data_IF_907222996839
#
_entry.id   IF_907222996839
#
_cell.length_a   1.000
_cell.length_b   1.000
_cell.length_c   1.000
_cell.angle_alpha   90.00
_cell.angle_beta   90.00
_cell.angle_gamma   90.00
#
_symmetry.space_group_name_H-M   'P 1'
#
loop_
_entity.id
_entity.type
_entity.pdbx_description
1 polymer ?
#
# COMPACT_ATOMS: atom_id res chain seq x y z
N UNK A 1 30.10 23.73 -44.57
CA UNK A 1 29.48 23.92 -43.13
C UNK A 1 27.82 23.90 -43.34
N UNK A 2 26.79 24.50 -43.79
CA UNK A 2 25.43 25.16 -43.70
C UNK A 2 25.19 23.50 -43.65
N UNK A 3 25.43 22.17 -44.18
CA UNK A 3 24.56 21.16 -44.10
C UNK A 3 25.06 20.20 -42.70
N UNK A 4 25.89 20.81 -42.66
CA UNK A 4 26.28 19.96 -40.82
C UNK A 4 25.47 20.48 -39.92
N UNK A 5 25.26 22.30 -39.89
CA UNK A 5 24.70 22.74 -38.59
C UNK A 5 22.91 22.34 -38.66
N UNK A 6 22.32 21.73 -39.56
CA UNK A 6 20.95 21.24 -40.02
C UNK A 6 21.32 19.33 -39.83
N UNK A 7 22.28 18.80 -39.52
CA UNK A 7 22.64 17.70 -38.58
C UNK A 7 22.24 17.81 -37.00
N UNK A 8 22.69 19.04 -37.11
CA UNK A 8 22.94 19.16 -35.33
C UNK A 8 21.75 19.46 -34.86
N UNK A 9 20.47 20.20 -35.16
CA UNK A 9 19.14 20.73 -34.98
C UNK A 9 18.37 19.44 -34.96
N UNK A 10 18.71 18.78 -35.75
CA UNK A 10 17.81 17.29 -36.00
C UNK A 10 17.97 16.37 -34.86
N UNK A 11 19.17 16.50 -34.09
CA UNK A 11 19.66 15.62 -33.26
C UNK A 11 18.62 16.43 -31.68
N UNK A 12 18.46 17.82 -31.51
CA UNK A 12 17.86 18.16 -30.74
C UNK A 12 16.60 17.72 -30.57
N UNK A 13 15.72 17.56 -31.74
CA UNK A 13 14.03 16.83 -31.73
C UNK A 13 14.14 15.76 -31.59
N UNK A 14 14.81 15.05 -31.23
CA UNK A 14 14.91 13.29 -30.48
C UNK A 14 15.18 13.33 -28.94
N UNK A 15 15.24 14.48 -28.30
CA UNK A 15 15.39 14.45 -26.97
C UNK A 15 14.21 14.87 -26.25
N UNK A 16 12.89 14.51 -26.81
CA UNK A 16 12.23 14.39 -25.72
C UNK A 16 12.37 12.86 -24.93
N UNK A 17 13.04 12.78 -23.57
CA UNK A 17 12.83 11.85 -23.29
C UNK A 17 11.21 11.36 -22.85
N UNK A 18 10.53 10.33 -23.56
CA UNK A 18 9.10 10.19 -22.62
C UNK A 18 9.71 9.91 -21.41
N UNK A 19 8.81 11.03 -20.60
CA UNK A 19 8.96 10.13 -19.17
C UNK A 19 8.11 8.63 -19.03
N UNK A 20 8.67 7.58 -18.93
CA UNK A 20 8.30 6.18 -19.08
C UNK A 20 7.24 6.02 -17.94
N UNK A 21 6.18 6.40 -17.97
CA UNK A 21 4.93 6.61 -17.80
C UNK A 21 4.56 5.27 -17.06
N UNK A 22 4.72 4.89 -16.61
CA UNK A 22 4.38 3.28 -15.66
C UNK A 22 2.72 3.68 -15.63
N UNK A 23 2.28 2.38 -16.12
CA UNK A 23 0.82 2.34 -16.00
C UNK A 23 0.47 2.15 -14.60
N UNK A 24 -0.58 2.84 -13.80
CA UNK A 24 -0.89 2.81 -12.98
C UNK A 24 -2.34 2.59 -12.13
N UNK A 25 -2.62 1.71 -10.83
CA UNK A 25 -3.84 1.98 -10.25
C UNK A 25 -3.41 2.15 -8.59
N UNK A 26 -5.11 1.88 -8.10
CA UNK A 26 -4.93 2.05 -6.38
C UNK A 26 -5.31 1.45 -6.00
N UNK A 27 -4.82 0.71 -5.03
CA UNK A 27 -5.70 0.30 -3.40
C UNK A 27 -6.84 0.98 -2.55
N UNK A 28 -7.49 0.10 -2.62
CA UNK A 28 -8.82 0.87 -1.60
C UNK A 28 -8.91 0.26 -0.51
N UNK A 29 -8.43 0.34 0.79
CA UNK A 29 -8.63 0.17 1.64
C UNK A 29 -9.54 0.47 3.02
N UNK A 30 -10.82 0.76 2.25
CA UNK A 30 -12.09 1.28 3.54
C UNK A 30 -13.30 0.16 3.14
N UNK A 31 -13.23 -0.24 4.50
CA UNK A 31 -14.82 -1.09 4.72
C UNK A 31 -15.71 -0.87 3.74
N UNK A 32 -16.55 0.54 4.00
CA UNK A 32 -17.73 1.14 3.17
C UNK A 32 -17.23 1.37 1.71
N UNK A 33 -17.19 0.47 0.35
CA UNK A 33 -17.21 0.45 -0.95
C UNK A 33 -17.68 1.79 -0.91
N UNK A 34 -17.11 3.38 -1.33
CA UNK A 34 -17.80 4.44 -2.26
C UNK A 34 -16.82 5.10 -2.91
N UNK A 35 -16.65 6.02 -3.77
CA UNK A 35 -16.41 6.77 -4.35
C UNK A 35 -16.89 8.11 -4.32
N UNK A 36 -16.30 9.07 -3.40
CA UNK A 36 -16.08 11.08 -3.84
C UNK A 36 -15.74 11.24 -5.60
N UNK A 37 -16.47 12.06 -5.80
CA UNK A 37 -15.86 12.73 -7.10
C UNK A 37 -14.47 12.79 -7.54
N UNK A 38 -13.96 13.22 -6.53
CA UNK A 38 -12.12 13.35 -6.74
C UNK A 38 -11.94 11.61 -6.90
N UNK A 39 -12.09 10.83 -6.05
CA UNK A 39 -11.52 9.59 -5.91
C UNK A 39 -11.68 8.60 -7.45
N UNK A 40 -12.97 8.70 -7.61
CA UNK A 40 -13.64 8.79 -9.11
C UNK A 40 -13.03 9.02 -9.96
N UNK A 41 -12.53 10.44 -10.27
CA UNK A 41 -12.28 11.13 -11.37
C UNK A 41 -10.58 10.59 -11.53
N UNK A 42 -9.84 10.84 -10.39
CA UNK A 42 -8.49 9.82 -10.51
C UNK A 42 -8.60 8.66 -10.94
N UNK A 43 -9.53 7.78 -10.41
CA UNK A 43 -9.45 5.76 -10.58
C UNK A 43 -9.62 6.11 -12.29
N UNK A 44 -10.77 7.23 -12.73
CA UNK A 44 -10.65 6.96 -14.01
C UNK A 44 -10.01 7.25 -15.21
N UNK A 45 -9.22 7.77 -14.51
CA UNK A 45 -7.79 8.20 -15.18
C UNK A 45 -6.61 7.35 -15.07
N UNK A 46 -6.75 6.32 -14.42
CA UNK A 46 -5.60 5.51 -14.13
C UNK A 46 -5.50 4.55 -15.19
N UNK A 47 -4.62 3.68 -16.09
CA UNK A 47 -4.14 3.09 -16.77
C UNK A 47 -4.63 1.90 -17.40
N UNK A 48 -4.45 1.17 -15.60
CA UNK A 48 -4.43 -0.10 -15.24
C UNK A 48 -6.01 -0.27 -15.01
N UNK A 49 -6.28 -1.58 -15.54
CA UNK A 49 -8.09 -1.74 -15.75
C UNK A 49 -8.33 -2.49 -13.91
N UNK A 50 -7.89 -2.33 -13.16
CA UNK A 50 -7.83 -2.92 -12.09
C UNK A 50 -8.21 -1.78 -11.06
N UNK A 51 -8.70 -2.62 -9.85
CA UNK A 51 -8.88 -1.62 -8.91
C UNK A 51 -9.19 -2.31 -6.93
N UNK A 52 -7.22 -2.84 -6.72
CA UNK A 52 -7.69 -3.41 -5.81
C UNK A 52 -8.12 -2.82 -4.38
N UNK A 53 -9.05 -3.98 -3.91
CA UNK A 53 -10.43 -3.11 -2.92
C UNK A 53 -10.05 -4.56 -2.13
N UNK A 54 -9.80 -3.91 -0.62
CA UNK A 54 -9.87 -5.04 0.24
C UNK A 54 -10.69 -5.01 0.73
N UNK A 55 -11.54 -6.41 0.65
CA UNK A 55 -12.77 -6.95 0.87
C UNK A 55 -13.42 -7.88 2.55
N UNK A 56 -12.39 -7.94 3.21
CA UNK A 56 -12.01 -8.18 4.70
C UNK A 56 -11.04 -8.28 5.64
N UNK A 57 -10.43 -8.36 6.71
CA UNK A 57 -9.49 -9.18 7.24
C UNK A 57 -9.71 -10.59 7.46
N UNK A 58 -8.66 -11.29 8.17
CA UNK A 58 -9.21 -12.28 8.81
C UNK A 58 -7.85 -12.43 9.90
N UNK A 59 -8.54 -13.22 11.14
CA UNK A 59 -7.88 -12.88 12.87
C UNK A 59 -8.18 -14.25 13.20
N UNK A 60 -7.72 -14.24 14.27
CA UNK A 60 -7.84 -15.72 14.97
C UNK A 60 -7.89 -15.10 16.23
N UNK A 61 -9.27 -14.93 16.74
CA UNK A 61 -9.46 -14.78 17.98
C UNK A 61 -10.22 -16.02 18.79
N UNK A 62 -9.63 -15.89 20.48
CA UNK A 62 -9.97 -17.36 20.92
C UNK A 62 -10.33 -18.46 20.05
N UNK A 63 -9.00 -18.60 19.25
CA UNK A 63 -8.73 -20.14 18.50
C UNK A 63 -9.63 -20.50 17.25
N UNK A 64 -10.56 -19.35 16.80
CA UNK A 64 -11.20 -19.36 15.53
C UNK A 64 -11.23 -18.52 14.95
N UNK A 65 -10.75 -18.56 13.54
CA UNK A 65 -11.38 -18.16 12.35
C UNK A 65 -12.37 -16.67 12.23
N UNK A 66 -11.81 -15.58 12.24
CA UNK A 66 -13.14 -14.17 12.52
C UNK A 66 -12.57 -13.54 11.11
N UNK A 67 -13.38 -13.35 9.89
CA UNK A 67 -13.79 -12.07 8.93
C UNK A 67 -14.00 -11.14 9.67
N UNK A 68 -12.77 -10.19 9.96
CA UNK A 68 -13.14 -8.64 10.21
C UNK A 68 -13.16 -7.38 9.47
N UNK A 69 -13.70 -6.67 9.63
CA UNK A 69 -14.00 -5.35 8.34
C UNK A 69 -14.61 -5.70 7.44
N UNK A 70 -15.67 -6.32 7.24
CA UNK A 70 -15.72 -7.60 6.34
C UNK A 70 -16.58 -5.87 5.39
N UNK A 71 -16.05 -6.23 4.17
CA UNK A 71 -17.04 -4.26 3.38
C UNK A 71 -18.24 -4.54 3.09
N UNK A 72 -18.80 -3.64 3.05
CA UNK A 72 -20.05 -3.30 2.15
C UNK A 72 -19.88 -2.33 1.58
N UNK A 73 -21.28 -1.95 0.58
CA UNK A 73 -21.46 -1.34 -0.61
C UNK A 73 -22.03 -0.12 -0.45
N UNK A 74 -21.67 0.50 -0.48
CA UNK A 74 -22.48 2.16 -0.98
C UNK A 74 -23.09 2.22 -2.03
N UNK A 75 -24.69 2.46 -2.09
CA UNK A 75 -25.30 2.35 -3.44
C UNK A 75 -24.98 3.14 -4.43
N UNK A 76 -24.18 4.24 -4.09
CA UNK A 76 -23.67 5.51 -5.05
C UNK A 76 -22.44 4.57 -6.29
N UNK A 77 -21.83 3.65 -5.64
CA UNK A 77 -20.18 3.38 -6.08
C UNK A 77 -20.37 2.73 -6.99
N UNK A 78 -20.23 3.23 -8.27
CA UNK A 78 -19.78 2.68 -9.76
C UNK A 78 -18.10 3.11 -10.06
N UNK A 79 -17.91 2.03 -10.66
CA UNK A 79 -16.71 2.21 -12.14
C UNK A 79 -16.73 1.13 -13.15
N UNK A 80 -16.14 1.40 -14.12
CA UNK A 80 -15.86 0.63 -14.78
C UNK A 80 -14.48 -0.34 -14.87
N UNK A 81 -13.77 -0.51 -13.64
CA UNK A 81 -12.39 -1.49 -13.18
C UNK A 81 -12.88 -2.37 -12.91
N UNK A 82 -12.19 -3.27 -13.06
CA UNK A 82 -12.54 -4.52 -12.51
C UNK A 82 -12.04 -4.68 -11.35
N UNK A 83 -12.34 -5.11 -10.21
CA UNK A 83 -11.86 -5.67 -8.63
C UNK A 83 -11.28 -6.07 -8.51
N UNK A 84 -9.85 -6.51 -8.14
CA UNK A 84 -9.30 -7.36 -7.53
C UNK A 84 -9.36 -7.67 -6.21
N UNK A 85 -10.24 -8.60 -5.56
CA UNK A 85 -10.00 -9.00 -3.94
C UNK A 85 -9.13 -9.19 -3.70
N UNK A 86 -8.69 -8.22 -2.39
CA UNK A 86 -7.34 -8.21 -1.42
C UNK A 86 -8.06 -8.56 -0.31
N UNK A 87 -7.50 -9.83 0.23
CA UNK A 87 -7.58 -10.09 1.82
C UNK A 87 -6.65 -10.15 2.45
N UNK A 88 -6.82 -9.11 4.02
CA UNK A 88 -5.53 -9.12 5.00
C UNK A 88 -5.85 -10.16 5.92
N UNK A 89 -4.59 -11.26 6.19
CA UNK A 89 -4.55 -11.99 6.94
C UNK A 89 -3.89 -11.68 8.16
N UNK A 90 -4.07 -11.74 9.42
CA UNK A 90 -2.90 -11.36 10.85
C UNK A 90 -2.10 -12.43 10.65
N UNK A 91 -0.58 -12.20 10.72
CA UNK A 91 0.61 -13.51 10.84
C UNK A 91 0.21 -14.37 11.70
N UNK A 92 -0.57 -13.65 13.29
CA UNK A 92 -1.14 -14.40 14.38
C UNK A 92 -2.18 -15.73 13.86
N UNK A 93 -2.85 -15.64 12.58
CA UNK A 93 -3.98 -16.48 12.73
C UNK A 93 -3.06 -17.23 11.79
N UNK A 94 -2.11 -17.52 11.35
CA UNK A 94 -1.78 -18.31 10.88
C UNK A 94 -0.53 -19.25 11.80
N UNK A 95 0.13 -18.73 13.20
CA UNK A 95 0.78 -19.18 14.04
C UNK A 95 0.01 -20.79 14.50
N UNK A 96 0.73 -21.92 14.59
CA UNK A 96 0.55 -22.93 14.89
C UNK A 96 -0.94 -23.53 14.27
N UNK A 97 -0.80 -23.15 13.02
CA UNK A 97 -2.54 -23.59 12.00
C UNK A 97 -2.37 -24.71 11.79
N UNK A 98 -2.87 -26.20 11.54
CA UNK A 98 -3.10 -27.74 11.22
C UNK A 98 -3.55 -27.11 9.95
N UNK A 99 -3.23 -28.54 9.15
CA UNK A 99 -3.56 -28.33 7.85
C UNK A 99 -4.89 -28.53 7.22
N UNK A 100 -5.54 -28.53 8.02
CA UNK A 100 -6.88 -29.02 8.50
C UNK A 100 -7.48 -28.01 8.23
N UNK A 101 -7.07 -26.90 8.95
CA UNK A 101 -7.78 -25.81 9.36
C UNK A 101 -7.36 -24.62 8.03
N UNK A 102 -5.69 -25.06 7.88
CA UNK A 102 -5.55 -24.35 6.10
C UNK A 102 -6.21 -24.61 5.39
N UNK A 103 -6.78 -25.68 4.50
CA UNK A 103 -8.00 -26.04 3.82
C UNK A 103 -9.01 -24.99 4.19
N UNK A 104 -9.59 -25.59 5.44
CA UNK A 104 -10.68 -24.71 5.87
C UNK A 104 -10.86 -22.77 5.63
N UNK A 105 -9.78 -22.50 5.88
CA UNK A 105 -9.48 -21.02 5.71
C UNK A 105 -9.50 -20.76 4.59
N UNK A 106 -9.07 -21.27 3.48
CA UNK A 106 -8.84 -20.71 1.90
C UNK A 106 -10.37 -21.70 1.50
N UNK A 107 -10.94 -22.45 1.63
CA UNK A 107 -12.53 -22.36 1.62
C UNK A 107 -13.16 -21.14 2.24
N UNK A 108 -13.50 -20.93 3.54
CA UNK A 108 -13.96 -20.42 3.48
C UNK A 108 -13.63 -19.01 2.92
N UNK A 109 -12.40 -18.18 2.90
CA UNK A 109 -12.02 -17.14 2.29
C UNK A 109 -12.51 -17.22 1.25
N UNK A 110 -12.58 -18.07 0.16
CA UNK A 110 -13.48 -17.50 -1.12
C UNK A 110 -14.65 -17.86 -0.99
N UNK A 111 -15.08 -18.66 -0.27
CA UNK A 111 -16.86 -18.52 -0.35
C UNK A 111 -17.65 -17.03 -0.16
N UNK A 112 -16.33 -16.71 1.23
CA UNK A 112 -16.56 -15.28 1.30
C UNK A 112 -16.55 -14.53 0.18
N UNK A 113 -15.34 -14.09 -0.48
CA UNK A 113 -15.10 -13.41 -1.34
C UNK A 113 -16.44 -13.47 -2.62
N UNK A 114 -16.66 -14.90 -3.02
CA UNK A 114 -17.44 -14.57 -3.93
C UNK A 114 -19.33 -14.42 -3.42
N UNK A 115 -19.72 -14.53 -2.33
CA UNK A 115 -20.93 -14.29 -1.51
C UNK A 115 -20.85 -12.81 -1.59
N UNK A 116 -19.60 -12.02 -1.27
CA UNK A 116 -19.71 -10.23 -1.51
C UNK A 116 -19.74 -9.75 -2.77
N UNK A 117 -19.00 -10.54 -3.70
CA UNK A 117 -18.91 -9.90 -5.47
C UNK A 117 -20.39 -10.28 -5.76
N UNK A 118 -20.94 -11.78 -5.57
CA UNK A 118 -22.58 -11.24 -6.00
C UNK A 118 -23.31 -10.42 -5.18
N UNK A 119 -23.69 -10.33 -3.93
CA UNK A 119 -24.15 -9.67 -3.33
C UNK A 119 -24.02 -8.11 -3.72
N UNK A 120 -22.82 -8.04 -4.08
CA UNK A 120 -22.90 -6.34 -4.61
C UNK A 120 -22.50 -6.29 -6.19
N UNK A 121 -23.05 -7.23 -6.72
CA UNK A 121 -22.53 -7.60 -8.46
C UNK A 121 -21.44 -6.77 -8.98
N UNK A 122 -20.27 -6.99 -8.53
CA UNK A 122 -18.91 -6.76 -8.57
C UNK A 122 -18.15 -7.20 -9.38
N UNK A 123 -17.99 -6.28 -10.80
CA UNK A 123 -17.50 -6.97 -12.04
C UNK A 123 -15.69 -7.80 -11.30
N UNK A 124 -15.18 -8.94 -11.27
CA UNK A 124 -14.27 -9.20 -10.76
C UNK A 124 -13.03 -9.69 -12.04
N UNK A 125 -11.59 -9.49 -11.50
CA UNK A 125 -10.63 -9.82 -12.51
C UNK A 125 -10.31 -11.61 -12.09
N UNK A 126 -9.52 -12.20 -12.96
CA UNK A 126 -9.35 -13.54 -12.67
C UNK A 126 -8.12 -13.34 -11.78
N UNK A 127 -7.80 -12.73 -10.31
CA UNK A 127 -6.74 -12.62 -9.57
C UNK A 127 -7.23 -12.25 -8.02
N UNK A 128 -6.75 -12.86 -6.97
CA UNK A 128 -7.19 -12.87 -5.57
C UNK A 128 -5.79 -12.48 -4.77
N UNK A 129 -5.85 -11.21 -4.52
CA UNK A 129 -4.49 -10.83 -3.71
C UNK A 129 -4.85 -11.24 -2.31
N UNK A 130 -3.20 -11.45 -1.64
CA UNK A 130 -3.58 -12.48 -0.06
C UNK A 130 -2.36 -10.67 0.26
N UNK A 131 -2.54 -10.39 1.39
CA UNK A 131 -1.71 -9.35 2.13
C UNK A 131 -1.60 -10.01 3.42
N UNK A 132 -0.11 -10.30 3.58
CA UNK A 132 -0.05 -11.28 5.14
C UNK A 132 1.53 -10.74 5.15
N UNK A 133 1.82 -9.90 6.49
CA UNK A 133 2.96 -10.08 7.06
C UNK A 133 3.98 -11.10 7.31
N UNK A 134 3.95 -12.31 6.66
CA UNK A 134 4.56 -13.39 7.24
C UNK A 134 6.02 -13.53 7.53
N UNK A 135 6.18 -14.40 8.47
CA UNK A 135 7.40 -14.44 8.68
C UNK A 135 8.23 -15.62 9.08
N UNK A 136 9.41 -15.81 9.19
CA UNK A 136 10.12 -17.19 9.32
C UNK A 136 8.79 -18.30 9.85
N UNK A 137 8.57 -18.20 11.29
CA UNK A 137 7.89 -18.67 11.92
C UNK A 137 6.71 -19.46 11.14
N UNK A 138 5.73 -18.52 10.36
CA UNK A 138 4.63 -18.86 9.43
C UNK A 138 5.08 -18.97 8.19
N UNK A 139 5.55 -18.85 7.53
CA UNK A 139 5.90 -18.88 5.94
C UNK A 139 5.75 -20.07 5.49
N UNK A 140 5.85 -21.45 6.31
CA UNK A 140 5.42 -22.42 5.74
C UNK A 140 4.07 -22.68 5.27
N UNK A 141 3.17 -22.25 6.44
CA UNK A 141 1.72 -22.41 6.80
C UNK A 141 0.91 -21.29 6.02
N UNK A 142 1.78 -20.67 5.54
CA UNK A 142 1.27 -19.38 4.71
C UNK A 142 1.31 -19.88 3.18
N UNK A 143 2.41 -20.15 2.82
CA UNK A 143 2.61 -20.90 1.56
C UNK A 143 2.24 -22.25 1.05
N UNK A 144 1.62 -22.97 2.12
CA UNK A 144 0.64 -23.92 2.05
C UNK A 144 -0.66 -23.59 1.36
N UNK A 145 -1.50 -22.57 2.87
CA UNK A 145 -2.58 -21.55 2.25
C UNK A 145 -2.78 -21.21 0.78
N UNK A 146 -1.58 -20.98 0.13
CA UNK A 146 -1.89 -19.55 -0.92
C UNK A 146 -1.91 -21.13 -2.14
N UNK A 147 -1.21 -21.88 -1.99
CA UNK A 147 -1.54 -22.98 -2.96
C UNK A 147 -2.33 -23.81 -2.89
N UNK A 148 -2.88 -23.83 -1.51
CA UNK A 148 -4.48 -24.55 -1.22
C UNK A 148 -5.91 -23.48 -2.18
N UNK A 149 -5.94 -21.92 -1.75
CA UNK A 149 -6.20 -21.35 -2.05
C UNK A 149 -6.70 -21.20 -3.54
N UNK A 150 -5.28 -21.18 -4.34
CA UNK A 150 -5.15 -21.04 -5.74
C UNK A 150 -5.82 -22.75 -6.78
N UNK A 151 -5.65 -23.63 -5.57
CA UNK A 151 -5.88 -24.99 -6.05
C UNK A 151 -7.87 -25.02 -5.73
N UNK A 152 -8.33 -24.21 -4.96
CA UNK A 152 -9.75 -24.17 -4.55
C UNK A 152 -10.62 -23.18 -5.53
N UNK A 153 -9.90 -22.07 -5.77
CA UNK A 153 -10.57 -20.92 -6.49
C UNK A 153 -10.41 -21.04 -7.42
N UNK A 154 -9.52 -21.72 -8.12
CA UNK A 154 -9.01 -21.24 -9.90
C UNK A 154 -8.88 -20.43 -10.41
N UNK A 155 -8.22 -19.35 -9.49
CA UNK A 155 -8.20 -17.62 -9.94
C UNK A 155 -6.43 -17.67 -9.29
N UNK A 156 -6.32 -16.86 -10.82
CA UNK A 156 -4.43 -16.28 -10.21
C UNK A 156 -4.56 -15.84 -8.52
N UNK A 157 -3.62 -16.57 -7.76
CA UNK A 157 -3.31 -16.25 -6.57
C UNK A 157 -2.41 -15.49 -6.28
N UNK A 158 -2.35 -13.77 -5.88
CA UNK A 158 -0.91 -13.18 -5.44
C UNK A 158 -0.82 -12.89 -4.36
N UNK A 159 0.20 -12.24 -3.76
CA UNK A 159 1.16 -11.65 -2.55
C UNK A 159 1.26 -10.18 -2.62
N UNK A 160 1.05 -9.46 -1.28
CA UNK A 160 1.67 -8.41 -1.18
C UNK A 160 3.33 -8.87 -0.51
N UNK A 161 4.42 -8.41 -0.65
CA UNK A 161 5.79 -8.47 -0.23
C UNK A 161 6.25 -7.46 0.02
N UNK A 162 6.97 -7.24 1.16
CA UNK A 162 7.39 -6.84 2.06
C UNK A 162 9.17 -6.06 1.47
N UNK A 163 9.38 -5.40 1.93
CA UNK A 163 11.23 -4.86 1.83
C UNK A 163 12.12 -6.12 2.11
N UNK A 164 11.82 -6.32 3.72
CA UNK A 164 12.59 -7.07 4.57
C UNK A 164 11.93 -8.62 4.50
N UNK A 165 11.08 -8.89 3.29
CA UNK A 165 11.00 -10.37 2.77
C UNK A 165 11.93 -10.35 1.26
N UNK A 166 12.08 -9.26 1.08
CA UNK A 166 13.07 -9.38 -0.09
C UNK A 166 14.40 -9.58 0.69
N UNK A 167 15.15 -8.96 1.23
CA UNK A 167 16.24 -8.47 1.81
C UNK A 167 16.63 -10.16 2.40
N UNK A 168 15.89 -10.54 3.23
CA UNK A 168 16.03 -11.65 4.06
C UNK A 168 15.01 -13.04 3.77
N UNK A 169 15.34 -13.58 2.22
CA UNK A 169 14.40 -13.91 1.53
C UNK A 169 14.75 -15.41 1.84
N UNK A 170 16.60 -16.07 2.22
CA UNK A 170 16.29 -16.94 2.78
C UNK A 170 15.95 -17.07 4.23
N UNK A 171 15.68 -16.59 4.91
CA UNK A 171 14.75 -16.54 6.37
C UNK A 171 12.98 -16.68 6.08
N UNK A 172 12.64 -15.68 5.26
CA UNK A 172 11.05 -15.72 5.18
C UNK A 172 10.90 -16.57 4.25
N UNK A 173 11.70 -17.30 2.93
CA UNK A 173 11.10 -17.96 2.01
C UNK A 173 10.72 -16.92 0.94
N UNK A 174 10.32 -17.83 -0.62
CA UNK A 174 9.59 -17.13 -1.24
C UNK A 174 8.56 -17.69 -1.48
N UNK A 175 7.63 -16.65 -1.92
CA UNK A 175 6.46 -17.21 -1.72
C UNK A 175 5.42 -18.37 -2.80
N UNK A 176 4.56 -19.44 -3.39
CA UNK A 176 4.67 -19.91 -4.20
C UNK A 176 3.67 -19.18 -4.95
N UNK A 177 3.90 -18.11 -5.65
CA UNK A 177 3.26 -17.40 -6.67
C UNK A 177 3.84 -16.94 -7.75
N UNK A 178 2.77 -16.49 -8.88
CA UNK A 178 3.53 -16.20 -9.95
C UNK A 178 3.72 -14.66 -10.45
N UNK A 179 3.09 -13.79 -9.73
CA UNK A 179 3.46 -12.54 -9.50
C UNK A 179 3.27 -11.65 -7.72
N UNK A 180 3.82 -11.30 -7.40
CA UNK A 180 3.93 -10.37 -6.20
C UNK A 180 3.66 -9.00 -6.22
N UNK A 181 3.08 -8.20 -5.61
CA UNK A 181 3.55 -6.33 -5.35
C UNK A 181 4.03 -6.22 -3.93
N UNK A 182 5.17 -5.57 -4.50
CA UNK A 182 6.52 -5.16 -4.05
C UNK A 182 5.66 -4.04 -2.85
N UNK A 183 5.83 -4.15 -1.47
CA UNK A 183 5.19 -2.68 -0.98
C UNK A 183 6.56 -1.88 -0.47
N UNK A 184 6.60 -0.40 -1.15
CA UNK A 184 7.42 -0.04 -1.11
C UNK A 184 7.21 1.26 -0.17
N UNK A 185 6.90 0.96 1.27
CA UNK A 185 6.28 1.56 2.22
C UNK A 185 6.32 1.09 3.73
N UNK A 186 6.58 1.57 4.89
CA UNK A 186 6.37 1.28 6.36
C UNK A 186 7.86 0.80 6.11
N UNK A 187 9.08 1.44 6.07
CA UNK A 187 10.13 1.18 6.50
C UNK A 187 10.67 1.30 7.51
N UNK A 188 9.75 1.47 8.58
CA UNK A 188 10.06 1.59 10.36
C UNK A 188 8.76 1.63 11.16
N UNK A 189 8.78 1.48 12.34
CA UNK A 189 7.78 2.17 13.37
C UNK A 189 7.65 3.11 13.57
N UNK A 190 6.39 3.75 13.29
CA UNK A 190 5.79 5.54 13.75
C UNK A 190 5.93 5.27 14.96
N UNK A 191 6.29 4.24 15.77
CA UNK A 191 6.08 4.38 17.26
C UNK A 191 7.31 4.37 17.77
N UNK A 192 8.58 3.75 16.68
CA UNK A 192 9.67 4.32 17.53
C UNK A 192 10.35 5.79 17.67
N UNK A 193 11.32 5.90 18.55
CA UNK A 193 11.89 6.97 18.83
C UNK A 193 13.02 7.27 17.52
N UNK A 194 12.32 7.75 16.17
CA UNK A 194 13.36 8.10 15.04
C UNK A 194 13.18 9.38 14.21
N UNK A 195 13.92 10.26 13.80
CA UNK A 195 14.01 11.02 13.32
C UNK A 195 13.48 11.34 11.77
N UNK A 196 13.00 9.06 11.60
CA UNK A 196 13.00 8.94 10.14
C UNK A 196 12.02 9.24 9.91
N UNK A 197 11.44 9.32 8.27
CA UNK A 197 10.27 8.81 8.04
C UNK A 197 9.43 7.75 8.13
N UNK A 198 8.70 7.34 8.93
CA UNK A 198 8.54 5.44 9.09
C UNK A 198 7.82 5.36 7.81
N UNK A 199 6.69 5.85 6.86
CA UNK A 199 6.03 6.09 5.51
C UNK A 199 7.52 5.06 4.70
N UNK A 200 8.39 5.83 4.81
CA UNK A 200 9.50 5.73 3.62
C UNK A 200 10.65 6.51 4.15
N UNK A 201 11.73 5.37 4.17
CA UNK A 201 12.95 6.21 4.04
C UNK A 201 13.49 5.39 2.68
N UNK A 202 13.82 6.14 2.13
CA UNK A 202 14.88 5.86 0.71
C UNK A 202 15.62 5.20 0.81
N UNK A 203 16.58 5.49 1.75
CA UNK A 203 18.13 4.95 1.72
C UNK A 203 17.83 3.27 2.46
N UNK A 204 16.53 3.27 3.11
CA UNK A 204 16.73 1.37 3.62
C UNK A 204 15.82 1.10 2.43
N UNK A 205 14.78 1.93 1.84
CA UNK A 205 14.25 0.80 0.55
C UNK A 205 15.42 0.72 -0.55
N UNK A 206 16.27 1.39 -0.82
CA UNK A 206 17.41 0.76 -1.59
C UNK A 206 18.58 -0.06 -1.39
N UNK A 207 18.53 0.33 -0.10
CA UNK A 207 19.18 -0.65 0.38
C UNK A 207 18.93 -2.61 0.44
N UNK A 208 17.35 -2.16 0.73
CA UNK A 208 17.02 -3.57 0.97
C UNK A 208 16.61 -4.36 -0.23
N UNK A 209 16.35 -3.21 -1.32
CA UNK A 209 16.58 -3.54 -2.50
C UNK A 209 17.57 -3.74 -3.76
N UNK A 210 18.83 -3.70 -2.91
CA UNK A 210 19.84 -3.15 -3.84
C UNK A 210 20.38 -4.83 -4.82
N UNK A 211 19.58 -5.74 -4.45
CA UNK A 211 19.67 -6.98 -5.33
C UNK A 211 18.10 -7.77 -5.67
N UNK A 212 17.24 -6.58 -5.91
CA UNK A 212 15.88 -7.05 -6.10
C UNK A 212 16.34 -7.90 -7.61
N UNK A 213 16.63 -7.45 -8.77
CA UNK A 213 17.36 -8.20 -9.89
C UNK A 213 17.52 -9.94 -9.41
N UNK A 214 17.66 -10.42 -8.15
CA UNK A 214 18.40 -11.64 -7.80
C UNK A 214 16.93 -12.41 -7.11
N UNK A 215 15.66 -11.76 -7.08
CA UNK A 215 14.75 -12.18 -6.70
C UNK A 215 14.15 -13.28 -7.42
N UNK A 216 13.42 -14.64 -7.09
CA UNK A 216 13.33 -15.61 -8.57
C UNK A 216 11.63 -15.23 -8.74
N UNK A 217 10.76 -14.57 -8.06
CA UNK A 217 10.09 -14.21 -8.74
C UNK A 217 10.21 -12.61 -9.72
N UNK A 218 9.72 -13.17 -11.02
CA UNK A 218 10.64 -11.99 -11.64
C UNK A 218 8.20 -10.74 -12.02
N UNK A 219 7.50 -11.21 -11.88
CA UNK A 219 6.45 -10.59 -12.10
C UNK A 219 6.55 -9.65 -10.68
N UNK A 220 6.64 -8.83 -11.16
CA UNK A 220 6.77 -7.70 -9.56
C UNK A 220 5.96 -6.75 -10.05
N UNK A 221 4.89 -6.26 -9.48
CA UNK A 221 4.55 -4.49 -9.21
C UNK A 221 4.97 -4.19 -7.70
N UNK A 222 4.57 -2.87 -8.20
CA UNK A 222 5.42 -1.95 -7.12
C UNK A 222 4.27 -1.05 -6.33
N UNK A 223 3.56 -1.36 -5.28
CA UNK A 223 3.10 -0.53 -4.57
C UNK A 223 3.97 0.45 -3.50
N UNK A 224 3.27 1.90 -4.12
CA UNK A 224 3.92 3.43 -3.28
C UNK A 224 3.28 3.95 -2.89
N UNK A 225 3.81 4.80 -1.36
CA UNK A 225 2.75 5.13 -0.75
C UNK A 225 2.57 7.23 -1.01
N UNK A 226 1.35 6.72 -1.10
CA UNK A 226 0.53 8.68 -1.13
C UNK A 226 0.05 8.97 0.73
N UNK A 227 0.16 8.30 0.64
CA UNK A 227 -0.81 8.65 2.17
C UNK A 227 -0.20 9.51 3.30
N UNK A 228 -0.48 9.87 4.01
CA UNK A 228 0.22 10.96 5.29
C UNK A 228 -0.11 10.38 6.64
N UNK A 229 0.39 10.79 7.87
CA UNK A 229 -0.15 11.09 9.03
C UNK A 229 0.36 11.93 10.15
N UNK A 230 -0.31 12.29 11.06
CA UNK A 230 0.31 12.46 12.03
C UNK A 230 0.73 11.29 13.51
N UNK A 231 2.01 12.01 14.17
CA UNK A 231 2.43 11.00 15.09
C UNK A 231 1.84 11.94 16.11
N UNK A 232 1.20 11.97 17.25
CA UNK A 232 0.74 12.96 18.67
C UNK A 232 1.43 12.27 19.24
N UNK A 233 2.43 12.93 20.21
CA UNK A 233 2.97 12.78 21.60
C UNK A 233 2.54 13.43 22.55
N UNK A 234 2.32 12.54 23.50
CA UNK A 234 1.50 12.96 24.77
C UNK A 234 2.79 13.76 25.99
N UNK A 235 2.95 13.85 27.21
CA UNK A 235 3.70 14.35 27.89
C UNK A 235 4.26 12.98 28.66
N UNK A 236 3.60 12.04 28.17
CA UNK A 236 4.09 10.64 28.83
C UNK A 236 4.95 9.63 27.66
N UNK A 237 5.20 10.02 26.47
CA UNK A 237 6.19 9.63 25.94
C UNK A 237 5.06 8.52 25.10
N UNK A 238 3.42 8.61 25.01
CA UNK A 238 2.60 7.89 24.17
C UNK A 238 2.09 8.77 23.13
N UNK A 239 2.52 7.68 21.94
CA UNK A 239 2.01 8.16 20.62
C UNK A 239 0.65 7.71 20.58
N UNK A 240 -0.15 8.66 19.55
CA UNK A 240 -0.96 7.97 18.63
C UNK A 240 -0.84 8.98 17.10
N UNK A 241 -1.60 8.01 16.27
CA UNK A 241 -1.66 8.30 14.94
C UNK A 241 -2.84 9.16 14.94
N UNK A 242 -2.60 9.85 13.68
CA UNK A 242 -3.70 10.43 13.23
C UNK A 242 -3.59 10.20 11.23
N UNK A 243 -4.49 9.73 11.22
CA UNK A 243 -4.67 9.43 9.70
C UNK A 243 -4.44 10.88 8.74
N UNK A 244 -4.13 11.13 7.75
CA UNK A 244 -4.69 12.37 6.85
C UNK A 244 -3.97 13.57 7.27
N UNK A 245 -2.44 13.95 8.07
CA UNK A 245 -2.46 14.88 8.51
C UNK A 245 -1.12 15.20 7.69
N UNK A 246 -1.06 16.33 7.12
CA UNK A 246 -0.14 17.52 5.95
C UNK A 246 0.68 18.51 7.03
N UNK A 247 1.98 18.77 6.46
CA UNK A 247 2.58 19.94 7.13
C UNK A 247 1.89 21.27 7.19
N UNK A 248 0.72 21.10 6.03
CA UNK A 248 0.05 22.34 6.21
C UNK A 248 -1.02 22.29 6.76
N UNK A 249 -1.73 21.41 8.07
CA UNK A 249 -2.64 21.19 8.67
C UNK A 249 -1.39 21.79 10.19
N UNK A 250 -0.55 21.83 10.22
CA UNK A 250 0.57 22.45 11.05
C UNK A 250 0.49 23.50 11.50
N UNK A 251 -0.17 24.75 10.36
CA UNK A 251 -0.31 26.29 10.48
C UNK A 251 -1.38 26.71 10.98
N UNK A 252 -1.83 25.97 12.11
CA UNK A 252 -2.78 26.47 12.64
C UNK A 252 -2.48 27.69 14.31
N UNK A 253 -2.76 28.90 14.14
CA UNK A 253 -2.80 29.59 15.08
C UNK A 253 -2.64 29.26 16.87
N UNK A 254 -3.31 28.11 17.37
CA UNK A 254 -3.18 27.64 18.40
C UNK A 254 -1.89 26.75 18.69
N UNK A 255 -1.38 26.42 17.42
CA UNK A 255 -0.02 25.64 17.56
C UNK A 255 1.23 26.48 17.47
N UNK A 256 2.48 25.99 18.31
CA UNK A 256 3.97 26.75 17.86
C UNK A 256 4.78 25.52 17.27
N UNK A 257 4.97 26.12 15.65
CA UNK A 257 5.52 25.54 14.88
C UNK A 257 7.29 25.15 15.76
N UNK A 258 7.66 24.25 15.62
CA UNK A 258 9.05 23.70 16.08
C UNK A 258 9.81 23.51 14.93
N UNK A 259 9.40 22.69 13.84
CA UNK A 259 9.97 22.42 12.17
C UNK A 259 9.28 22.36 11.13
N UNK A 260 9.43 22.03 9.88
CA UNK A 260 8.85 22.40 8.66
C UNK A 260 7.44 21.05 9.30
N UNK A 261 7.94 20.08 10.11
CA UNK A 261 6.95 18.63 10.11
C UNK A 261 6.43 18.57 11.47
N UNK A 262 6.71 19.43 12.59
CA UNK A 262 6.33 19.39 13.80
C UNK A 262 6.22 20.53 14.48
N UNK A 263 5.16 20.18 14.90
CA UNK A 263 4.78 21.39 15.80
C UNK A 263 4.21 21.47 17.46
N UNK A 264 4.52 22.40 18.46
CA UNK A 264 3.76 21.64 20.15
C UNK A 264 2.32 22.63 19.96
N UNK A 265 1.43 21.96 20.42
CA UNK A 265 0.24 22.32 20.97
C UNK A 265 -0.11 23.51 21.87
N UNK A 266 -0.89 24.54 21.46
CA UNK A 266 -0.46 25.37 22.93
C UNK A 266 -1.76 26.01 23.41
N UNK A 267 -2.79 25.34 23.28
CA UNK A 267 -4.09 25.38 23.75
C UNK A 267 -5.02 24.01 23.64
N UNK A 268 -5.32 23.50 24.57
CA UNK A 268 -6.33 22.76 24.69
C UNK A 268 -7.69 22.31 23.67
N UNK A 269 -8.29 21.73 23.11
CA UNK A 269 -8.87 21.21 22.39
C UNK A 269 -9.01 20.29 21.05
N UNK A 270 -10.14 20.61 20.09
CA UNK A 270 -10.38 19.01 19.15
C UNK A 270 -9.97 20.09 18.05
N UNK A 271 -9.18 18.64 17.56
CA UNK A 271 -7.90 19.13 16.19
C UNK A 271 -8.19 17.69 15.60
N UNK A 272 -8.12 17.87 14.21
CA UNK A 272 -8.52 16.30 13.42
C UNK A 272 -9.27 15.61 14.19
N UNK A 273 -10.27 15.38 14.78
CA UNK A 273 -11.13 15.06 15.53
C UNK A 273 -11.02 14.37 16.57
N UNK A 274 -9.80 14.42 17.63
CA UNK A 274 -9.46 14.15 18.42
C UNK A 274 -9.07 15.33 19.40
N UNK A 275 -9.87 15.08 20.85
CA UNK A 275 -9.60 16.01 22.25
C UNK A 275 -7.77 15.63 21.83
N UNK A 276 -7.15 17.04 22.36
CA UNK A 276 -5.30 17.00 22.40
C UNK A 276 -5.21 18.34 23.41
N UNK A 277 -4.16 17.93 24.12
CA UNK A 277 -4.03 19.12 25.15
C UNK A 277 -2.58 19.66 24.93
N UNK A 278 -2.61 20.76 25.29
CA UNK A 278 -1.72 22.10 25.42
C UNK A 278 -0.12 21.12 25.62
N UNK A 279 0.55 21.25 24.92
CA UNK A 279 2.14 20.66 25.16
C UNK A 279 2.04 19.21 24.88
N UNK A 280 1.05 18.82 23.72
CA UNK A 280 1.62 17.56 23.19
C UNK A 280 1.99 18.45 21.97
N UNK A 281 3.06 17.40 21.51
CA UNK A 281 3.64 17.59 20.14
C UNK A 281 2.94 16.67 18.67
N UNK A 282 3.39 17.24 17.67
CA UNK A 282 2.32 16.54 16.42
C UNK A 282 3.52 16.36 15.40
N UNK A 283 4.38 15.42 14.78
CA UNK A 283 5.17 15.28 14.11
C UNK A 283 4.62 14.65 12.88
N UNK A 284 4.47 15.35 11.35
CA UNK A 284 3.62 15.21 10.15
C UNK A 284 4.64 14.16 9.89
N UNK A 285 4.47 12.83 9.00
CA UNK A 285 4.97 12.41 7.93
C UNK A 285 4.12 12.05 6.81
N UNK A 286 4.78 12.74 5.88
CA UNK A 286 4.03 13.00 4.63
C UNK A 286 5.52 12.34 3.09
N UNK A 287 4.98 12.01 1.91
CA UNK A 287 5.72 11.41 0.93
C UNK A 287 5.68 12.89 -0.11
N UNK A 288 7.17 13.22 -0.38
CA UNK A 288 7.06 14.17 -1.38
C UNK A 288 7.05 13.57 -2.97
N UNK A 289 7.05 14.14 -3.92
CA UNK A 289 6.23 14.00 -5.22
C UNK A 289 8.28 13.29 -5.72
N UNK A 290 9.43 14.48 -5.61
CA UNK A 290 11.29 13.84 -4.96
C UNK A 290 11.52 12.55 -4.89
N UNK A 291 10.63 12.41 -3.18
CA UNK A 291 10.68 10.78 -2.69
C UNK A 291 10.49 9.81 -3.18
N UNK A 292 8.89 9.69 -3.93
CA UNK A 292 8.74 8.74 -5.11
C UNK A 292 9.41 9.14 -6.39
N UNK A 293 9.34 10.18 -7.31
CA UNK A 293 9.97 9.93 -8.15
C UNK A 293 11.82 9.18 -7.83
N UNK A 294 12.44 9.36 -6.81
CA UNK A 294 13.60 8.63 -6.73
C UNK A 294 13.50 7.28 -6.76
N UNK A 295 12.37 6.44 -5.68
CA UNK A 295 12.12 5.54 -5.72
C UNK A 295 11.69 4.72 -7.31
N UNK A 296 10.49 5.49 -8.12
CA UNK A 296 10.71 4.85 -9.14
C UNK A 296 11.93 5.08 -10.06
N UNK A 297 12.57 5.39 -10.05
CA UNK A 297 13.68 5.80 -11.18
C UNK A 297 14.77 4.46 -10.80
N UNK A 298 15.06 4.51 -9.30
CA UNK A 298 15.34 3.43 -8.54
C UNK A 298 15.05 1.88 -9.01
N UNK A 299 13.79 1.56 -9.06
CA UNK A 299 13.20 0.92 -9.73
C UNK A 299 13.28 0.41 -11.06
N UNK A 300 12.96 0.96 -11.21
CA UNK A 300 13.32 1.32 -12.96
C UNK A 300 14.84 0.70 -13.36
N UNK A 301 15.56 0.82 -12.70
CA UNK A 301 16.85 0.29 -13.39
C UNK A 301 16.88 -1.47 -12.97
N UNK A 302 16.60 -1.60 -12.16
CA UNK A 302 16.31 -2.53 -10.97
C UNK A 302 15.04 -4.02 -11.49
N UNK A 303 14.03 -3.47 -12.05
CA UNK A 303 12.74 -4.56 -12.06
C UNK A 303 12.41 -3.91 -13.69
N UNK A 304 12.65 -4.75 -14.86
CA UNK A 304 12.24 -4.28 -16.03
C UNK A 304 10.97 -3.42 -16.80
N UNK A 305 9.65 -3.92 -15.63
CA UNK A 305 8.61 -3.84 -16.20
C UNK A 305 7.51 -3.81 -15.26
N UNK A 306 7.17 -2.79 -14.73
CA UNK A 306 5.98 -2.84 -13.52
C UNK A 306 4.75 -1.70 -13.48
N UNK A 307 3.86 -1.94 -13.36
CA UNK A 307 3.22 -0.92 -12.91
C UNK A 307 2.80 -0.91 -11.09
N UNK A 308 2.38 0.75 -11.01
CA UNK A 308 2.12 1.24 -10.03
C UNK A 308 0.63 1.11 -9.29
N UNK A 309 0.58 0.33 -7.99
CA UNK A 309 -0.73 0.84 -7.28
C UNK A 309 -0.59 1.87 -5.81
N UNK A 310 -0.82 2.39 -6.34
CA UNK A 310 -1.13 3.93 -4.79
C UNK A 310 -1.74 2.99 -4.13
N UNK A 311 -0.51 3.11 -2.91
CA UNK A 311 -1.78 3.29 -1.71
C UNK A 311 -1.91 4.44 -0.41
N UNK A 312 -2.84 5.14 -0.37
CA UNK A 312 -4.28 4.12 -0.73
C UNK A 312 -5.20 5.64 -1.68
N UNK A 313 -6.12 4.85 -1.92
CA UNK A 313 -7.17 5.81 -2.96
C UNK A 313 -7.94 6.23 -2.20
N UNK A 314 -7.89 7.79 -1.90
CA UNK A 314 -8.47 8.50 -0.79
C UNK A 314 -8.37 9.94 -1.18
N UNK A 315 -9.40 10.89 -1.35
CA UNK A 315 -9.37 11.80 -1.75
C UNK A 315 -8.55 12.90 -0.64
N UNK A 316 -8.37 12.90 -0.09
CA UNK A 316 -7.40 13.82 1.09
C UNK A 316 -5.90 13.45 0.61
N UNK A 317 -5.38 12.03 -0.11
CA UNK A 317 -4.25 11.84 -0.59
C UNK A 317 -3.91 11.79 -2.26
N UNK A 318 -4.81 12.13 -2.94
CA UNK A 318 -5.11 12.17 -4.58
C UNK A 318 -5.88 13.63 -4.67
N UNK A 319 -6.41 14.50 -3.90
CA UNK A 319 -5.78 15.85 -4.16
C UNK A 319 -4.98 16.55 -4.70
N UNK A 320 -5.18 17.49 -5.77
CA UNK A 320 -4.05 18.10 -6.48
C UNK A 320 -2.54 17.61 -6.67
N UNK A 321 -2.52 16.06 -7.01
CA UNK A 321 -1.74 15.39 -7.31
C UNK A 321 -1.86 15.08 -8.90
N UNK A 322 -0.64 15.08 -9.54
CA UNK A 322 -0.95 14.23 -10.97
C UNK A 322 0.42 12.82 -10.94
N UNK A 323 -0.02 11.85 -11.05
CA UNK A 323 -0.15 10.29 -11.19
C UNK A 323 0.48 10.14 -12.73
#
# INVERSE_FOLDING_TARGET
MKRLLALWILFFIVSCSKKDDHAHTFYYWKTNLRLDREEKKVLDQSSVPYLYTRFFDVDKINGRFQPVAVITKDPSFQTEKQIVPTVFITNQALFNISPGEIRFLAERIYQLIQKKTKEYHLKTANEIQIDCDWTAGTRNDYFKFLKELKKISGKEVTCTLRLHQVKDKKQTGIPPVEKVYLMCYSTSSPLEKSDKNSILDVGVLKSYLSKIEDYPIKKIEVALPIYSWGIVTNHLEKHRLINALSKNDLNNPDFKKITENEAEILKDGFYFGNYLNKGFRIKVEEISPEQLEDVILFLQKKIPHFNIIYYQLDSKFVLDRQF
#
